data_IF_062590330506
#
_entry.id   IF_062590330506
#
_cell.length_a   1.000
_cell.length_b   1.000
_cell.length_c   1.000
_cell.angle_alpha   90.00
_cell.angle_beta   90.00
_cell.angle_gamma   90.00
#
_symmetry.space_group_name_H-M   'P 1'
#
loop_
_entity.id
_entity.type
_entity.pdbx_description
1 polymer ?
#
# COMPACT_ATOMS: atom_id res chain seq x y z
N UNK A 1 -24.66 -2.62 -24.34
CA UNK A 1 -24.00 -1.53 -25.28
C UNK A 1 -23.20 -2.57 -25.78
N UNK A 2 -23.12 -1.58 -27.30
CA UNK A 2 -22.17 -2.51 -28.49
C UNK A 2 -20.98 -1.48 -28.35
N UNK A 3 -19.99 -2.09 -28.62
CA UNK A 3 -18.28 -1.93 -28.85
C UNK A 3 -18.66 -0.91 -30.25
N UNK A 4 -18.23 0.54 -30.21
CA UNK A 4 -18.39 1.56 -31.13
C UNK A 4 -16.70 1.44 -32.07
N UNK A 5 -15.88 1.35 -30.95
CA UNK A 5 -14.36 1.51 -31.54
C UNK A 5 -13.29 1.01 -30.30
N UNK A 6 -11.90 0.72 -30.81
CA UNK A 6 -11.27 0.01 -29.84
C UNK A 6 -10.19 1.24 -30.08
N UNK A 7 -9.16 1.20 -28.95
CA UNK A 7 -7.91 2.32 -29.01
C UNK A 7 -6.80 1.58 -28.36
N UNK A 8 -6.09 1.36 -28.91
CA UNK A 8 -4.19 1.10 -28.75
C UNK A 8 -3.44 2.08 -28.29
N UNK A 9 -3.04 1.96 -26.56
CA UNK A 9 -1.91 3.28 -25.96
C UNK A 9 -1.00 2.47 -25.83
N UNK A 10 -0.10 3.23 -25.47
CA UNK A 10 1.38 2.70 -24.64
C UNK A 10 1.66 4.21 -23.31
N UNK A 11 2.34 3.16 -22.34
CA UNK A 11 2.83 4.26 -21.55
C UNK A 11 4.20 4.99 -22.08
N UNK A 12 4.55 4.38 -23.17
CA UNK A 12 6.09 5.24 -24.02
C UNK A 12 5.74 4.22 -25.23
N UNK A 13 5.54 5.38 -26.35
CA UNK A 13 5.66 5.11 -27.43
C UNK A 13 7.30 5.52 -28.35
N UNK A 14 8.28 6.11 -27.32
CA UNK A 14 9.20 5.77 -27.74
C UNK A 14 10.27 5.07 -26.51
N UNK A 15 11.25 3.62 -26.83
CA UNK A 15 11.95 2.89 -25.69
C UNK A 15 13.36 3.13 -26.86
N UNK A 16 14.16 2.82 -25.67
CA UNK A 16 15.60 2.77 -25.97
C UNK A 16 15.61 0.63 -26.49
N UNK A 17 16.66 0.59 -27.25
CA UNK A 17 17.00 -0.70 -27.49
C UNK A 17 17.78 -1.17 -26.47
N UNK A 18 16.52 -2.74 -26.13
CA UNK A 18 16.60 -3.68 -24.93
C UNK A 18 15.51 -3.00 -23.74
N UNK A 19 15.39 -2.03 -24.02
CA UNK A 19 13.92 -2.10 -23.31
C UNK A 19 12.60 -2.23 -23.20
N UNK A 20 11.79 -2.49 -22.43
CA UNK A 20 10.45 -2.58 -22.92
C UNK A 20 9.36 -1.30 -22.54
N UNK A 21 7.59 -1.27 -22.87
CA UNK A 21 7.09 -0.49 -22.63
C UNK A 21 5.50 -1.42 -22.49
N UNK A 22 4.70 -0.85 -21.59
CA UNK A 22 3.35 -1.29 -21.68
C UNK A 22 2.68 -1.09 -22.30
N UNK A 23 1.63 -1.61 -23.49
CA UNK A 23 0.56 -1.15 -23.97
C UNK A 23 -0.72 -1.34 -23.41
N UNK A 24 -1.74 -1.14 -23.86
CA UNK A 24 -3.24 -1.61 -23.43
C UNK A 24 -4.46 -1.08 -24.60
N UNK A 25 -4.96 -2.10 -24.64
CA UNK A 25 -6.25 -2.17 -25.17
C UNK A 25 -7.44 -1.69 -24.99
N UNK A 26 -8.15 -0.55 -25.34
CA UNK A 26 -9.62 -0.41 -24.61
C UNK A 26 -10.64 -0.24 -25.38
N UNK A 27 -11.78 -1.02 -25.17
CA UNK A 27 -13.21 -0.51 -25.73
C UNK A 27 -13.83 0.17 -25.58
N UNK A 28 -14.35 1.05 -26.57
CA UNK A 28 -15.58 2.19 -26.43
C UNK A 28 -16.79 1.93 -26.90
N UNK A 29 -17.81 1.87 -25.97
CA UNK A 29 -19.28 1.58 -25.96
C UNK A 29 -19.96 2.72 -26.52
N UNK A 30 -20.88 2.05 -26.93
CA UNK A 30 -21.80 3.45 -27.04
C UNK A 30 -22.58 4.24 -26.17
N UNK A 31 -22.72 3.80 -24.92
CA UNK A 31 -23.00 4.16 -23.69
C UNK A 31 -21.45 5.71 -23.24
N UNK A 32 -21.02 5.06 -23.48
CA UNK A 32 -19.48 6.04 -23.01
C UNK A 32 -18.36 5.41 -21.83
N UNK A 33 -19.32 4.19 -22.06
CA UNK A 33 -18.47 3.24 -21.13
C UNK A 33 -17.00 2.76 -21.62
N UNK A 34 -16.04 2.24 -21.20
CA UNK A 34 -14.80 2.03 -21.68
C UNK A 34 -14.44 0.58 -20.61
N UNK A 35 -13.63 -0.15 -21.57
CA UNK A 35 -13.38 -1.95 -20.76
C UNK A 35 -12.05 -1.73 -21.49
N UNK A 36 -10.70 -2.28 -20.29
CA UNK A 36 -9.82 -3.23 -21.19
C UNK A 36 -9.77 -4.25 -21.65
N UNK A 37 -9.31 -4.75 -22.52
CA UNK A 37 -9.73 -5.98 -23.67
C UNK A 37 -8.50 -6.90 -24.23
N UNK A 38 -7.12 -5.94 -23.55
CA UNK A 38 -5.63 -6.49 -24.14
C UNK A 38 -5.56 -7.98 -24.27
N UNK A 39 -5.98 -8.65 -22.85
CA UNK A 39 -5.62 -10.15 -22.86
C UNK A 39 -6.71 -11.00 -24.07
N UNK A 40 -7.66 -10.05 -24.57
CA UNK A 40 -8.62 -10.82 -25.93
C UNK A 40 -8.66 -10.41 -26.74
N UNK A 41 -7.78 -9.31 -27.28
CA UNK A 41 -7.23 -8.40 -28.43
C UNK A 41 -5.88 -9.53 -29.35
N UNK A 42 -6.01 -9.59 -30.56
CA UNK A 42 -4.49 -9.98 -31.61
C UNK A 42 -4.12 -8.97 -31.52
N UNK A 43 -2.72 -8.55 -30.78
CA UNK A 43 -2.09 -7.52 -31.55
C UNK A 43 -0.22 -8.65 -31.90
N UNK A 44 -0.28 -7.78 -33.13
CA UNK A 44 0.73 -7.56 -34.07
C UNK A 44 1.97 -6.75 -34.35
N UNK A 45 2.61 -6.68 -34.10
CA UNK A 45 3.84 -5.56 -34.88
C UNK A 45 4.02 -6.28 -36.56
N UNK A 46 4.44 -4.69 -37.08
CA UNK A 46 4.74 -4.90 -38.74
C UNK A 46 5.64 -5.42 -39.07
N UNK A 47 6.94 -4.93 -37.54
CA UNK A 47 8.07 -5.35 -37.70
C UNK A 47 8.49 -5.48 -36.54
N UNK A 48 8.58 -7.74 -37.20
CA UNK A 48 9.34 -8.14 -35.87
C UNK A 48 10.87 -8.00 -35.47
N UNK A 49 11.53 -7.57 -36.44
CA UNK A 49 13.06 -7.08 -36.64
C UNK A 49 13.09 -6.41 -35.47
N UNK A 50 12.25 -5.07 -35.07
CA UNK A 50 12.24 -3.71 -34.28
C UNK A 50 11.82 -3.87 -33.13
N UNK A 51 10.53 -4.88 -32.78
CA UNK A 51 9.69 -5.08 -31.57
C UNK A 51 9.59 -6.62 -31.63
N UNK A 52 9.58 -7.00 -30.36
CA UNK A 52 8.70 -8.03 -29.84
C UNK A 52 7.74 -7.87 -29.12
N UNK A 53 6.48 -8.76 -28.60
CA UNK A 53 5.08 -8.62 -28.13
C UNK A 53 4.89 -9.63 -27.54
N UNK A 54 5.14 -9.98 -25.88
CA UNK A 54 4.26 -10.88 -25.35
C UNK A 54 3.44 -10.28 -24.28
N UNK A 55 2.13 -10.71 -24.46
CA UNK A 55 1.27 -9.87 -23.53
C UNK A 55 0.99 -8.58 -23.74
N UNK A 56 0.49 -7.94 -22.60
CA UNK A 56 0.54 -6.73 -23.10
C UNK A 56 2.13 -5.73 -22.75
N UNK A 57 3.22 -6.31 -23.01
CA UNK A 57 4.19 -5.68 -23.04
C UNK A 57 5.13 -5.85 -24.74
N UNK A 58 5.46 -4.69 -25.05
CA UNK A 58 6.77 -4.49 -26.33
C UNK A 58 7.85 -4.06 -25.89
N UNK A 59 8.61 -4.77 -26.90
CA UNK A 59 10.04 -4.68 -26.18
C UNK A 59 11.15 -4.25 -27.72
N UNK A 60 11.73 -3.56 -27.35
CA UNK A 60 12.89 -3.23 -28.19
C UNK A 60 13.94 -4.09 -28.28
N UNK A 61 14.11 -4.76 -29.86
CA UNK A 61 15.14 -5.81 -30.21
C UNK A 61 16.16 -5.01 -30.94
N UNK A 62 15.79 -3.90 -31.66
CA UNK A 62 16.74 -2.88 -32.45
C UNK A 62 16.21 -1.79 -33.05
N UNK A 63 17.07 -0.77 -33.36
CA UNK A 63 16.78 0.52 -33.66
C UNK A 63 16.06 0.97 -34.77
N UNK A 64 14.79 2.03 -34.68
CA UNK A 64 13.75 1.75 -35.70
C UNK A 64 12.37 2.10 -35.12
N UNK A 65 11.14 1.80 -36.62
CA UNK A 65 10.10 2.39 -36.54
C UNK A 65 9.28 0.78 -36.23
N UNK A 66 8.10 0.56 -35.64
CA UNK A 66 6.97 -0.65 -36.27
C UNK A 66 5.92 -0.28 -35.15
N UNK A 67 4.88 -0.41 -36.53
CA UNK A 67 3.31 0.09 -36.25
C UNK A 67 2.91 -1.50 -35.38
N UNK A 68 1.92 -1.08 -34.50
CA UNK A 68 1.73 -2.54 -33.37
C UNK A 68 0.21 -2.25 -34.20
N UNK A 69 -0.73 -3.52 -34.86
CA UNK A 69 -2.00 -2.97 -34.77
C UNK A 69 -2.58 -4.31 -33.79
N UNK A 70 -3.54 -3.66 -33.02
CA UNK A 70 -4.82 -4.61 -32.36
C UNK A 70 -6.11 -4.69 -33.22
N UNK A 71 -6.34 -5.75 -33.41
CA UNK A 71 -7.49 -6.16 -33.82
C UNK A 71 -8.95 -6.73 -32.97
N UNK A 72 -9.72 -6.69 -32.67
CA UNK A 72 -10.91 -7.16 -31.61
C UNK A 72 -12.07 -7.02 -31.90
N UNK A 73 -12.79 -8.24 -32.73
CA UNK A 73 -14.14 -8.07 -33.03
C UNK A 73 -14.34 -7.68 -34.40
N UNK A 74 -13.45 -7.28 -35.19
CA UNK A 74 -13.61 -7.00 -36.91
C UNK A 74 -13.23 -5.26 -36.84
N UNK A 75 -13.09 -4.84 -35.48
CA UNK A 75 -12.49 -3.77 -35.08
C UNK A 75 -11.05 -3.24 -34.81
N UNK A 76 -10.72 -2.28 -35.68
CA UNK A 76 -8.91 -2.26 -35.52
C UNK A 76 -8.30 -0.86 -34.98
N UNK A 77 -6.76 -0.85 -34.47
CA UNK A 77 -6.50 0.29 -33.92
C UNK A 77 -4.85 -0.39 -34.39
N UNK A 78 -4.21 1.26 -34.73
CA UNK A 78 -3.35 1.12 -35.26
C UNK A 78 -1.98 2.27 -34.15
N UNK A 79 -0.69 1.93 -34.22
CA UNK A 79 0.19 3.07 -33.16
C UNK A 79 1.28 2.75 -33.57
N UNK A 80 2.08 3.59 -33.90
CA UNK A 80 3.63 3.93 -34.17
C UNK A 80 4.35 3.52 -32.53
N UNK A 81 5.05 2.50 -32.45
CA UNK A 81 6.07 2.58 -31.85
C UNK A 81 7.64 2.87 -32.19
N UNK A 82 8.64 3.82 -31.74
CA UNK A 82 9.84 4.15 -32.04
C UNK A 82 10.80 3.15 -31.15
N UNK A 83 11.80 2.70 -31.30
CA UNK A 83 13.02 2.29 -30.98
C UNK A 83 14.22 2.81 -31.17
N UNK A 84 14.92 3.58 -30.43
CA UNK A 84 16.17 4.27 -30.37
C UNK A 84 17.48 3.77 -30.21
N UNK A 85 18.35 4.68 -30.69
CA UNK A 85 19.83 3.23 -30.35
C UNK A 85 20.45 3.67 -29.36
N UNK A 86 19.98 4.16 -28.36
CA UNK A 86 20.24 4.35 -26.90
C UNK A 86 20.83 3.99 -26.47
N UNK A 87 21.98 4.08 -25.50
CA UNK A 87 22.55 3.05 -24.75
C UNK A 87 21.96 2.99 -22.99
N UNK A 88 21.97 2.55 -22.17
CA UNK A 88 21.58 2.65 -20.66
C UNK A 88 23.16 3.49 -20.12
N UNK A 89 23.03 4.30 -19.50
CA UNK A 89 24.15 5.28 -18.67
C UNK A 89 24.05 4.93 -17.61
N UNK A 90 22.88 5.35 -16.61
CA UNK A 90 22.97 5.30 -15.29
C UNK A 90 21.29 4.84 -15.05
N UNK A 91 21.32 4.37 -13.66
CA UNK A 91 19.54 4.12 -13.03
C UNK A 91 19.10 4.94 -11.93
N UNK A 92 18.65 5.54 -11.64
CA UNK A 92 18.03 6.57 -10.65
C UNK A 92 17.04 5.78 -10.05
N UNK A 93 17.03 5.23 -8.95
CA UNK A 93 16.26 4.97 -8.16
C UNK A 93 15.24 5.89 -6.75
N UNK A 94 14.56 6.15 -6.69
CA UNK A 94 13.38 7.01 -6.40
C UNK A 94 12.17 6.02 -5.69
N UNK A 95 11.61 6.63 -4.54
CA UNK A 95 10.68 6.50 -4.14
C UNK A 95 9.59 7.82 -3.89
N UNK A 96 8.19 7.74 -4.50
CA UNK A 96 7.18 8.99 -4.26
C UNK A 96 7.35 9.86 -2.62
N UNK A 97 7.24 8.41 -1.81
CA UNK A 97 7.64 9.55 -0.24
C UNK A 97 9.01 9.13 0.27
N UNK A 98 8.79 10.11 0.80
CA UNK A 98 10.30 10.94 1.80
C UNK A 98 10.14 10.34 3.72
N UNK A 99 11.65 10.19 3.77
CA UNK A 99 11.52 9.84 5.28
C UNK A 99 11.46 8.65 5.69
N UNK A 100 11.48 8.46 6.87
CA UNK A 100 11.88 7.15 7.68
C UNK A 100 10.49 5.71 7.01
N UNK A 101 10.34 4.87 7.16
CA UNK A 101 9.48 3.64 6.70
C UNK A 101 9.30 3.38 8.25
N UNK A 102 7.90 3.70 8.77
CA UNK A 102 7.73 3.09 10.27
C UNK A 102 7.88 1.11 10.01
N UNK A 103 8.55 0.45 10.98
CA UNK A 103 8.76 -1.17 10.89
C UNK A 103 7.33 -1.37 10.96
N UNK A 104 6.98 -2.33 9.91
CA UNK A 104 6.22 -3.56 9.61
C UNK A 104 5.24 -2.63 8.48
N UNK A 105 5.79 -1.31 8.00
CA UNK A 105 4.91 -0.95 6.15
C UNK A 105 5.63 -0.92 5.25
N UNK A 106 5.24 -0.87 4.32
CA UNK A 106 5.81 -1.24 3.34
C UNK A 106 6.17 0.47 2.23
N UNK A 107 7.24 0.60 1.40
CA UNK A 107 7.30 1.91 0.58
C UNK A 107 7.90 1.08 -0.89
N UNK A 108 7.00 1.67 -1.85
CA UNK A 108 7.31 1.57 -3.46
C UNK A 108 8.13 2.32 -4.01
N UNK A 109 9.33 1.97 -4.63
CA UNK A 109 10.45 2.24 -5.28
C UNK A 109 10.34 2.12 -6.69
N UNK A 110 11.22 2.85 -7.85
CA UNK A 110 10.80 3.27 -9.04
C UNK A 110 12.17 3.29 -9.59
N UNK A 111 12.60 2.51 -10.64
CA UNK A 111 13.52 2.83 -11.19
C UNK A 111 13.72 3.69 -12.64
N UNK A 112 14.47 4.47 -12.91
CA UNK A 112 14.41 5.44 -14.06
C UNK A 112 15.64 5.24 -14.45
N UNK A 113 15.66 4.60 -15.77
CA UNK A 113 16.88 4.95 -16.77
C UNK A 113 17.11 5.82 -17.76
N UNK A 114 18.51 6.57 -17.82
CA UNK A 114 18.61 7.52 -17.83
C UNK A 114 19.86 7.38 -19.33
N UNK A 115 19.09 7.17 -20.80
CA UNK A 115 20.14 7.06 -21.86
C UNK A 115 20.78 8.44 -22.09
N UNK A 116 22.10 7.49 -23.40
CA UNK A 116 23.03 8.02 -23.99
C UNK A 116 22.31 9.60 -24.73
N UNK A 117 21.20 9.40 -24.81
CA UNK A 117 20.63 10.29 -26.15
C UNK A 117 19.69 11.56 -25.16
N UNK A 118 19.95 11.24 -23.87
CA UNK A 118 19.13 12.11 -22.53
C UNK A 118 17.97 11.77 -22.36
N UNK A 119 17.48 10.46 -22.97
CA UNK A 119 16.01 10.38 -22.59
C UNK A 119 15.74 9.65 -21.49
N UNK A 120 14.75 9.32 -20.40
CA UNK A 120 14.39 8.90 -19.43
C UNK A 120 13.08 8.04 -19.34
N UNK A 121 13.46 6.75 -18.98
CA UNK A 121 12.35 5.66 -19.04
C UNK A 121 12.07 4.81 -17.78
N UNK A 122 11.38 5.12 -17.55
CA UNK A 122 11.05 3.97 -16.23
C UNK A 122 10.92 2.76 -16.56
N UNK A 123 11.37 2.03 -16.01
CA UNK A 123 12.03 0.29 -15.99
C UNK A 123 12.00 -0.44 -14.87
N UNK A 124 11.22 0.16 -14.00
CA UNK A 124 10.84 -0.60 -12.73
C UNK A 124 9.96 -1.85 -12.70
N UNK A 125 9.28 -2.07 -13.89
CA UNK A 125 8.77 -3.22 -13.99
C UNK A 125 9.30 -3.84 -15.00
N UNK A 126 10.49 -3.86 -15.66
CA UNK A 126 11.15 -4.60 -16.86
C UNK A 126 11.26 -5.96 -16.42
N UNK A 127 11.00 -6.90 -17.30
CA UNK A 127 11.67 -8.20 -17.09
C UNK A 127 13.05 -8.86 -16.68
N UNK A 128 14.01 -7.98 -17.14
CA UNK A 128 15.39 -7.94 -16.68
C UNK A 128 15.70 -6.90 -15.72
N UNK A 129 14.62 -6.09 -14.96
CA UNK A 129 15.26 -5.73 -13.87
C UNK A 129 15.41 -6.38 -12.56
N UNK A 130 16.53 -6.31 -11.56
CA UNK A 130 16.61 -7.14 -11.02
C UNK A 130 16.69 -6.45 -9.50
N UNK A 131 15.71 -6.03 -9.02
CA UNK A 131 15.73 -5.68 -7.06
C UNK A 131 16.32 -5.86 -6.57
N UNK A 132 16.93 -5.47 -5.09
CA UNK A 132 17.99 -6.14 -3.97
C UNK A 132 17.60 -4.97 -2.99
N UNK A 133 18.34 -5.78 -1.90
CA UNK A 133 18.16 -4.85 -0.41
C UNK A 133 19.88 -5.28 -0.15
N UNK A 134 20.77 -3.87 0.06
CA UNK A 134 21.88 -4.42 0.78
C UNK A 134 21.94 -4.89 2.04
N UNK A 135 20.90 -4.86 2.92
CA UNK A 135 20.29 -5.42 3.95
C UNK A 135 19.16 -6.13 4.13
N UNK A 136 18.86 -7.73 3.79
CA UNK A 136 17.60 -8.02 3.67
C UNK A 136 16.92 -8.28 5.31
N UNK A 137 17.76 -8.45 6.05
CA UNK A 137 17.24 -8.49 7.57
C UNK A 137 16.65 -7.24 8.02
N UNK A 138 17.53 -5.90 7.38
CA UNK A 138 16.34 -4.66 8.14
C UNK A 138 14.99 -4.08 6.41
N UNK A 139 15.61 -4.14 5.29
CA UNK A 139 14.78 -4.22 4.65
C UNK A 139 14.70 -5.33 3.73
N UNK A 140 13.16 -5.40 3.27
CA UNK A 140 12.98 -6.51 2.26
C UNK A 140 12.71 -6.04 0.91
N UNK A 141 12.85 -6.04 -0.45
CA UNK A 141 12.15 -6.01 -1.26
C UNK A 141 12.28 -7.05 -2.13
N UNK A 142 10.72 -6.97 -3.05
CA UNK A 142 9.99 -8.02 -4.07
C UNK A 142 10.28 -7.54 -5.69
N UNK A 143 10.16 -8.46 -6.45
CA UNK A 143 10.47 -7.78 -7.49
C UNK A 143 9.91 -6.88 -8.19
N UNK A 144 8.73 -6.04 -7.75
CA UNK A 144 8.17 -4.93 -8.56
C UNK A 144 8.23 -3.87 -7.52
N UNK A 145 9.67 -3.55 -6.81
CA UNK A 145 10.64 -2.81 -6.04
C UNK A 145 9.64 -2.53 -5.04
N UNK A 146 8.63 -3.21 -4.30
CA UNK A 146 7.98 -3.03 -3.31
C UNK A 146 8.82 -2.98 -2.01
N UNK A 147 9.31 -2.31 -1.06
CA UNK A 147 10.20 -2.66 -0.26
C UNK A 147 9.45 -2.54 1.05
N UNK A 148 9.92 -3.87 2.16
CA UNK A 148 9.31 -4.03 3.51
C UNK A 148 9.77 -3.91 4.59
N UNK A 149 9.54 -2.76 5.75
CA UNK A 149 10.52 -2.52 6.58
C UNK A 149 10.55 -3.69 8.08
N UNK A 150 11.74 -4.48 8.29
CA UNK A 150 11.74 -5.95 8.76
C UNK A 150 12.29 -4.77 10.63
N UNK A 151 12.91 -4.98 10.49
CA UNK A 151 14.36 -4.18 11.88
C UNK A 151 14.43 -2.38 11.32
N UNK A 152 14.65 -2.14 12.58
CA UNK A 152 15.56 -1.09 12.91
C UNK A 152 16.70 -0.80 11.84
N UNK A 153 17.01 0.10 11.29
CA UNK A 153 18.19 0.46 10.66
C UNK A 153 18.38 1.01 9.19
N UNK A 154 19.12 1.13 8.01
CA UNK A 154 19.39 2.04 6.96
C UNK A 154 19.90 0.76 6.11
N UNK A 155 19.45 0.52 4.88
CA UNK A 155 19.87 -0.40 3.96
C UNK A 155 19.65 0.65 2.54
N UNK A 156 19.96 0.10 1.42
CA UNK A 156 20.27 0.65 0.15
C UNK A 156 19.23 -0.31 -0.62
N UNK A 157 18.11 0.25 -1.08
CA UNK A 157 17.31 -0.70 -2.19
C UNK A 157 18.02 -0.33 -3.41
N UNK A 158 18.03 -1.62 -3.77
CA UNK A 158 18.96 -1.56 -5.77
C UNK A 158 18.14 -1.63 -6.13
N UNK A 159 18.47 -1.11 -7.59
CA UNK A 159 17.58 -1.65 -8.98
C UNK A 159 19.10 -1.87 -9.67
N UNK A 160 19.28 -3.02 -10.57
CA UNK A 160 19.98 -3.39 -11.58
C UNK A 160 19.20 -3.74 -13.00
N UNK A 161 19.75 -3.41 -14.00
CA UNK A 161 19.34 -3.49 -15.48
C UNK A 161 20.45 -3.22 -16.75
N UNK A 162 20.93 -4.47 -17.60
CA UNK A 162 21.86 -4.20 -18.67
C UNK A 162 23.03 -3.79 -18.16
N UNK A 163 23.97 -4.48 -17.14
CA UNK A 163 25.09 -4.12 -16.35
C UNK A 163 25.22 -2.62 -15.40
N UNK A 164 23.88 -1.92 -15.34
CA UNK A 164 24.19 -0.92 -14.58
C UNK A 164 23.32 -0.53 -13.26
N UNK A 165 23.59 -0.03 -12.46
CA UNK A 165 22.98 -0.45 -11.01
C UNK A 165 22.58 0.95 -10.35
N UNK A 166 21.23 1.41 -10.37
CA UNK A 166 20.92 2.46 -8.95
C UNK A 166 20.75 2.22 -7.76
N UNK A 167 20.73 3.14 -6.23
CA UNK A 167 20.47 2.60 -5.51
C UNK A 167 19.97 3.82 -4.71
N UNK A 168 19.09 3.66 -3.93
CA UNK A 168 18.72 4.34 -3.01
C UNK A 168 18.39 4.21 -1.31
N UNK A 169 18.87 5.25 -0.39
CA UNK A 169 19.44 4.80 1.13
C UNK A 169 17.68 4.84 1.49
N UNK A 170 17.41 3.86 2.00
CA UNK A 170 15.82 3.62 3.21
C UNK A 170 16.27 3.61 4.48
N UNK A 171 16.03 4.31 6.19
CA UNK A 171 15.70 3.96 6.63
C UNK A 171 14.52 3.69 7.42
N UNK A 172 14.65 2.35 8.21
CA UNK A 172 13.60 1.64 9.05
C UNK A 172 13.19 2.54 10.54
N UNK A 173 12.31 2.91 10.99
CA UNK A 173 12.59 3.83 12.26
C UNK A 173 11.68 3.09 12.78
N UNK A 174 10.89 3.42 14.08
CA UNK A 174 10.00 2.88 15.06
C UNK A 174 8.29 2.25 14.85
N UNK A 175 7.88 1.24 14.85
CA UNK A 175 6.43 0.68 14.27
C UNK A 175 5.60 2.48 14.70
N UNK A 176 4.75 2.48 13.97
CA UNK A 176 3.21 3.33 14.71
C UNK A 176 2.37 2.64 14.98
N UNK A 177 1.82 3.37 15.74
CA UNK A 177 0.32 2.80 16.42
C UNK A 177 -0.78 3.08 15.22
N UNK A 178 -1.39 2.00 14.84
CA UNK A 178 -2.27 1.90 13.72
C UNK A 178 -3.82 1.12 14.74
N UNK A 179 -4.03 0.96 15.87
CA UNK A 179 -5.36 0.72 16.27
C UNK A 179 -5.25 0.74 17.89
N UNK A 180 -6.25 0.73 18.23
CA UNK A 180 -6.57 1.48 19.84
C UNK A 180 -7.49 0.20 19.83
N UNK A 181 -7.66 -1.05 21.20
CA UNK A 181 -8.39 -1.70 21.15
C UNK A 181 -8.76 -1.42 22.93
N UNK A 182 -9.58 -1.37 23.29
CA UNK A 182 -10.13 -1.18 24.27
C UNK A 182 -11.01 -2.38 25.26
N UNK A 183 -10.36 -2.62 26.36
CA UNK A 183 -11.49 -4.18 26.59
C UNK A 183 -11.34 -3.77 28.64
N UNK A 184 -12.36 -4.47 28.86
CA UNK A 184 -13.22 -4.94 29.98
C UNK A 184 -13.60 -6.17 30.21
N UNK A 185 -12.94 -6.32 31.29
CA UNK A 185 -13.05 -7.93 32.17
C UNK A 185 -14.43 -8.29 31.91
N UNK A 186 -15.31 -7.47 32.17
CA UNK A 186 -16.76 -7.71 32.46
C UNK A 186 -17.88 -6.75 31.81
N UNK A 187 -18.46 -6.69 30.55
CA UNK A 187 -18.86 -5.87 30.25
C UNK A 187 -20.04 -5.14 31.00
N UNK A 188 -20.95 -5.93 32.08
CA UNK A 188 -21.75 -5.65 32.84
C UNK A 188 -21.26 -5.21 34.23
N UNK A 189 -21.84 -4.29 34.41
CA UNK A 189 -20.97 -4.03 35.77
C UNK A 189 -21.61 -3.07 37.02
N UNK A 190 -21.58 -3.87 37.99
CA UNK A 190 -22.82 -2.86 39.22
C UNK A 190 -22.62 -2.05 39.20
N UNK A 191 -23.84 -1.11 40.02
CA UNK A 191 -23.84 0.11 40.20
C UNK A 191 -22.75 0.09 41.31
N UNK A 192 -22.40 1.46 41.39
CA UNK A 192 -21.16 2.21 42.47
C UNK A 192 -19.69 0.81 42.63
N UNK A 193 -19.16 0.45 41.24
CA UNK A 193 -18.25 -1.11 41.23
C UNK A 193 -17.61 0.53 40.51
N UNK A 194 -16.08 0.10 40.54
CA UNK A 194 -14.94 0.42 39.81
C UNK A 194 -14.49 -0.87 39.44
N UNK A 195 -14.03 -0.56 37.94
CA UNK A 195 -13.73 -2.20 37.02
C UNK A 195 -12.34 -0.55 36.22
N UNK A 196 -10.81 -1.87 36.32
CA UNK A 196 -10.12 -1.31 35.21
C UNK A 196 -10.65 -1.57 33.75
N UNK A 197 -10.00 -0.71 33.08
CA UNK A 197 -10.18 -1.18 31.47
C UNK A 197 -8.53 -0.45 31.22
N UNK A 198 -8.52 -1.36 29.62
CA UNK A 198 -7.16 -2.00 29.12
C UNK A 198 -7.46 -0.95 27.72
N UNK A 199 -6.40 -0.46 27.63
CA UNK A 199 -6.18 0.26 25.80
C UNK A 199 -4.86 -0.62 25.65
N UNK A 200 -5.00 -1.25 24.78
CA UNK A 200 -3.96 -2.06 24.24
C UNK A 200 -3.77 -1.35 22.05
N UNK A 201 -2.38 -1.33 22.85
CA UNK A 201 -2.18 -0.25 21.23
C UNK A 201 -1.77 -1.37 20.42
N UNK A 202 -2.29 -1.39 18.97
CA UNK A 202 -1.51 -2.04 17.66
C UNK A 202 -1.24 -1.40 16.93
N UNK A 203 0.16 -2.02 16.84
CA UNK A 203 1.14 -0.98 16.22
C UNK A 203 1.50 -1.98 14.52
N UNK A 204 2.24 -1.33 13.77
CA UNK A 204 2.32 -1.17 12.61
C UNK A 204 2.88 -2.91 12.01
N UNK A 205 3.53 -2.99 13.14
CA UNK A 205 4.39 -3.97 13.18
C UNK A 205 3.82 -5.09 13.60
N UNK A 206 2.30 -5.44 14.07
CA UNK A 206 1.40 -6.25 14.76
C UNK A 206 2.30 -6.30 15.83
N UNK A 207 2.66 -5.80 17.20
CA UNK A 207 3.32 -5.42 17.88
C UNK A 207 2.00 -5.10 18.91
N UNK A 208 1.96 -5.20 20.09
CA UNK A 208 0.89 -4.85 20.75
C UNK A 208 1.45 -4.39 22.37
N UNK A 209 1.04 -3.31 22.86
CA UNK A 209 1.41 -2.41 23.91
C UNK A 209 0.31 -2.38 25.08
N UNK A 210 0.13 -2.21 25.92
CA UNK A 210 -0.79 -1.49 26.78
C UNK A 210 -0.48 -0.15 26.80
N UNK A 211 -0.96 0.95 26.69
CA UNK A 211 -1.14 2.27 26.47
C UNK A 211 -1.82 3.01 27.27
N UNK A 212 -2.79 2.35 28.24
CA UNK A 212 -3.75 2.36 28.92
C UNK A 212 -3.59 3.64 29.91
N UNK A 213 -2.09 4.16 30.16
CA UNK A 213 -1.75 5.42 31.08
C UNK A 213 -1.47 6.85 30.13
N UNK A 214 -1.09 6.15 28.71
CA UNK A 214 -0.95 7.21 27.33
C UNK A 214 -1.57 8.37 26.81
N UNK A 215 -3.06 7.61 26.62
CA UNK A 215 -3.83 7.56 26.26
C UNK A 215 -5.47 8.36 26.75
N UNK A 216 -5.93 9.71 26.18
CA UNK A 216 -7.07 9.90 26.17
C UNK A 216 -8.55 9.05 26.34
N UNK A 217 -8.87 9.40 27.78
CA UNK A 217 -10.05 8.56 28.51
C UNK A 217 -11.14 9.14 28.31
N UNK A 218 -12.05 8.73 27.08
CA UNK A 218 -13.26 9.61 27.29
C UNK A 218 -14.43 8.64 27.76
N UNK A 219 -15.42 9.65 28.11
CA UNK A 219 -16.92 8.50 28.63
C UNK A 219 -18.58 9.28 27.92
N UNK A 220 -18.75 8.21 26.95
CA UNK A 220 -20.24 8.99 26.31
C UNK A 220 -21.02 9.72 27.57
N UNK A 221 -21.02 9.23 28.58
CA UNK A 221 -21.60 9.58 29.32
C UNK A 221 -21.17 10.00 30.40
N UNK A 222 -20.68 10.97 31.39
CA UNK A 222 -20.10 10.50 32.84
C UNK A 222 -21.17 10.47 34.15
N UNK A 223 -22.26 10.58 33.68
CA UNK A 223 -23.33 10.25 34.77
C UNK A 223 -23.82 8.80 34.96
N UNK A 224 -23.34 8.52 33.88
CA UNK A 224 -23.43 7.09 34.08
C UNK A 224 -22.27 5.98 34.62
N UNK A 225 -21.31 6.28 33.92
CA UNK A 225 -19.86 6.30 34.51
C UNK A 225 -19.11 7.23 33.97
N UNK A 226 -17.60 7.36 35.29
CA UNK A 226 -16.90 8.14 34.39
C UNK A 226 -15.44 7.47 34.65
N UNK A 227 -14.62 7.95 34.13
CA UNK A 227 -13.63 7.46 33.87
C UNK A 227 -12.02 7.94 34.18
N UNK A 228 -11.38 7.42 34.43
CA UNK A 228 -10.37 8.39 34.92
C UNK A 228 -8.82 8.20 34.10
N UNK A 229 -7.94 8.93 33.86
CA UNK A 229 -6.67 9.01 33.18
C UNK A 229 -5.84 7.57 32.73
N UNK A 230 -5.91 7.04 34.04
CA UNK A 230 -5.53 5.65 34.41
C UNK A 230 -6.37 4.41 33.95
N UNK A 231 -7.33 4.62 33.28
CA UNK A 231 -8.08 3.76 32.55
C UNK A 231 -9.48 2.94 34.16
N UNK A 232 -9.22 3.74 35.38
CA UNK A 232 -10.44 3.04 36.15
C UNK A 232 -11.60 4.04 35.59
N UNK A 233 -12.67 2.94 35.68
CA UNK A 233 -14.02 3.68 35.44
C UNK A 233 -14.55 3.35 36.93
N UNK A 234 -15.80 4.17 37.21
CA UNK A 234 -16.48 4.48 38.00
C UNK A 234 -17.92 4.62 37.56
N UNK A 235 -18.86 3.60 38.32
CA UNK A 235 -20.16 3.58 37.88
C UNK A 235 -20.96 4.81 38.71
N UNK A 236 -21.61 5.34 38.28
CA UNK A 236 -22.54 6.25 39.11
C UNK A 236 -24.45 6.14 39.16
N UNK A 237 -24.35 5.64 37.82
CA UNK A 237 -25.93 5.61 37.54
C UNK A 237 -26.18 4.06 36.45
N UNK A 238 -27.42 3.53 36.68
CA UNK A 238 -27.41 2.69 35.77
C UNK A 238 -27.78 2.88 33.46
N UNK A 239 -27.44 2.12 33.26
CA UNK A 239 -27.53 2.39 31.72
C UNK A 239 -26.52 1.77 30.59
N UNK A 240 -26.89 2.32 29.17
CA UNK A 240 -25.63 2.10 28.65
C UNK A 240 -24.30 3.24 28.49
N UNK A 241 -23.07 3.15 28.08
CA UNK A 241 -22.24 3.99 28.05
C UNK A 241 -20.96 3.19 27.24
N UNK A 242 -20.66 4.17 26.50
CA UNK A 242 -19.23 3.86 25.82
C UNK A 242 -17.94 4.14 25.82
N UNK A 243 -17.03 3.83 26.42
CA UNK A 243 -15.81 4.56 26.98
C UNK A 243 -14.83 3.92 25.99
N UNK A 244 -14.21 5.58 25.56
CA UNK A 244 -13.34 5.18 24.71
C UNK A 244 -11.88 6.04 24.97
N UNK A 245 -10.83 5.16 24.42
CA UNK A 245 -9.42 6.09 24.24
C UNK A 245 -8.89 6.38 23.35
N UNK A 246 -8.45 7.28 23.15
CA UNK A 246 -7.51 8.16 21.98
C UNK A 246 -5.93 8.62 21.62
N UNK A 247 -5.47 8.58 21.20
CA UNK A 247 -3.95 8.65 20.87
C UNK A 247 -4.00 9.56 19.51
N UNK A 248 -3.48 10.50 19.43
CA UNK A 248 -4.01 11.13 18.37
C UNK A 248 -5.13 11.71 17.59
N UNK A 249 -4.99 10.65 16.20
CA UNK A 249 -6.39 10.53 15.27
C UNK A 249 -7.02 9.07 15.71
N UNK A 250 -5.99 8.12 16.39
CA UNK A 250 -6.73 6.82 16.66
C UNK A 250 -7.70 6.49 18.08
N UNK A 251 -9.00 6.04 17.87
CA UNK A 251 -9.69 5.72 18.65
C UNK A 251 -9.83 4.90 18.77
N UNK A 252 -10.03 3.81 20.04
CA UNK A 252 -10.70 2.70 20.69
C UNK A 252 -11.63 2.51 20.98
N UNK A 253 -13.11 1.91 21.36
CA UNK A 253 -13.59 2.11 22.31
C UNK A 253 -14.58 0.72 22.72
N UNK A 254 -15.50 0.79 23.73
CA UNK A 254 -15.99 -0.55 24.44
C UNK A 254 -16.82 0.10 24.94
N UNK A 255 -18.28 -1.09 24.77
CA UNK A 255 -19.79 -0.34 25.10
C UNK A 255 -19.70 -1.70 26.32
N UNK A 256 -20.33 -0.37 27.29
CA UNK A 256 -20.53 -1.18 28.59
C UNK A 256 -22.19 -0.58 29.09
N UNK A 257 -22.72 -2.12 30.24
CA UNK A 257 -23.74 -2.06 30.60
C UNK A 257 -23.87 -2.03 32.09
N UNK A 258 -24.17 -0.78 32.79
CA UNK A 258 -24.40 -0.45 34.28
C UNK A 258 -25.50 -0.95 34.98
N UNK A 259 -25.03 -2.29 35.64
CA UNK A 259 -26.67 -2.89 35.77
C UNK A 259 -27.17 -2.34 37.56
N UNK A 260 -28.49 -2.30 38.24
CA UNK A 260 -28.36 -2.46 39.18
C UNK A 260 -27.70 -2.81 40.27
N UNK A 261 -27.67 -2.26 41.56
CA UNK A 261 -26.34 -3.19 42.51
C UNK A 261 -26.75 -4.16 42.95
N UNK A 262 -26.26 -5.53 42.69
CA UNK A 262 -26.63 -6.56 43.67
C UNK A 262 -25.91 -6.65 44.69
N UNK A 263 -26.89 -7.56 45.39
CA UNK A 263 -27.05 -7.49 47.09
C UNK A 263 -25.80 -8.53 47.39
N UNK A 264 -24.84 -8.46 47.42
CA UNK A 264 -23.66 -9.46 47.96
C UNK A 264 -23.28 -10.47 48.91
N UNK A 265 -24.31 -9.96 50.39
CA UNK A 265 -24.19 -9.98 51.41
C UNK A 265 -25.21 -9.78 52.51
N UNK A 266 -26.35 -10.59 53.23
CA UNK A 266 -26.65 -10.01 54.26
C UNK A 266 -26.15 -10.79 55.80
N UNK A 267 -25.72 -9.76 56.95
CA UNK A 267 -25.25 -10.23 58.05
C UNK A 267 -26.64 -9.84 59.09
N UNK A 268 -26.87 -11.08 59.74
CA UNK A 268 -28.01 -10.56 60.94
C UNK A 268 -26.77 -10.84 61.94
N UNK A 269 -26.71 -9.98 63.07
CA UNK A 269 -25.76 -10.02 64.54
C UNK A 269 -27.40 -10.23 65.61
N UNK A 270 -27.25 -11.05 66.52
CA UNK A 270 -28.17 -11.37 67.60
C UNK A 270 -28.21 -10.31 68.17
#
# INVERSE_FOLDING_TARGET
>A
PTITRIELSYQDSSIANGTSTTLEVTAIFDNGTNQNITDSTSIVPDSQSVVTIQGNRVRGIASGSSIIKAEYNGLYSEQKITVTPATLNSIQVTSLESGILPKGTNRQFSAIGIFSDGSHQDISNDPLIVWSSSNPDLVQVDDSGLASGINLGTAHIRASFQSKQGAEEMTVGDAVLSQIQVTSNNPNIPLGKKQKLIATGIYSDNSNRDISSSVIWNSSNSTIANIQNNGILETADTGIVTISASSENIIGSVKLIVTPAALVSISVSP
#
